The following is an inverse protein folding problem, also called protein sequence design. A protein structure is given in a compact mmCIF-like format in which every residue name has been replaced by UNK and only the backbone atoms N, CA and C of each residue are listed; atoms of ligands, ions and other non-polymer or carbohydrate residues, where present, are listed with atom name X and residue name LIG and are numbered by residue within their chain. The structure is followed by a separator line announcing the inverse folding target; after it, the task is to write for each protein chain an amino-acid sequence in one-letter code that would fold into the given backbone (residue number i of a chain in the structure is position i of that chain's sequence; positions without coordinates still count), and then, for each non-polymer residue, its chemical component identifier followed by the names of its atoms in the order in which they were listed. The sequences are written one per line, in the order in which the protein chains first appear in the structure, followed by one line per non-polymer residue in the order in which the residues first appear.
data_IF_335933291309
#
_entry.id   IF_335933291309
#
_cell.length_a   1.000
_cell.length_b   1.000
_cell.length_c   1.000
_cell.angle_alpha   90.00
_cell.angle_beta   90.00
_cell.angle_gamma   90.00
#
_symmetry.space_group_name_H-M   'P 1'
#
loop_
_entity.id
_entity.type
_entity.pdbx_description
1 polymer ?
#
# COMPACT_ATOMS: atom_id res chain seq x y z
N UNK A 1 -0.86 -28.35 7.11
CA UNK A 1 -1.58 -27.46 6.39
C UNK A 1 -0.80 -27.90 5.02
N UNK A 2 -1.74 -28.62 4.08
CA UNK A 2 -1.35 -30.40 3.06
C UNK A 2 -0.16 -29.57 1.97
N UNK A 3 -0.37 -28.42 2.07
CA UNK A 3 0.73 -28.02 0.17
C UNK A 3 1.80 -27.06 0.74
N UNK A 4 2.27 -26.79 1.98
CA UNK A 4 3.48 -25.93 1.62
C UNK A 4 3.62 -24.82 1.14
N UNK A 5 2.87 -24.48 0.68
CA UNK A 5 2.65 -22.94 0.29
C UNK A 5 2.00 -21.97 0.87
N UNK A 6 2.23 -20.78 0.85
CA UNK A 6 1.46 -19.87 1.68
C UNK A 6 0.89 -19.06 0.64
N UNK A 7 -1.09 -19.53 0.87
CA UNK A 7 -1.82 -18.62 0.13
C UNK A 7 -1.55 -16.97 -0.20
N UNK A 8 -0.94 -16.73 0.49
CA UNK A 8 -0.78 -15.14 0.51
C UNK A 8 0.29 -14.79 -0.38
N UNK A 9 0.84 -16.08 -0.89
CA UNK A 9 1.94 -15.51 -2.41
C UNK A 9 0.74 -15.44 -3.67
N UNK A 10 -0.20 -15.82 -3.53
CA UNK A 10 -1.32 -15.64 -5.17
C UNK A 10 -1.54 -14.54 -5.46
N UNK A 11 -1.34 -13.98 -6.52
CA UNK A 11 -1.61 -12.60 -7.56
C UNK A 11 -2.69 -13.13 -8.42
N UNK A 12 -4.17 -12.42 -8.19
CA UNK A 12 -5.18 -12.20 -8.96
C UNK A 12 -4.52 -11.64 -10.69
N UNK A 13 -5.45 -12.23 -11.76
CA UNK A 13 -5.29 -11.75 -12.59
C UNK A 13 -5.85 -10.33 -13.08
N UNK A 14 -6.70 -10.35 -11.73
CA UNK A 14 -6.86 -8.32 -12.38
C UNK A 14 -6.46 -7.83 -11.50
N UNK A 15 -5.49 -7.97 -10.61
CA UNK A 15 -4.51 -7.00 -9.93
C UNK A 15 -3.82 -6.15 -10.31
N UNK A 16 -4.27 -4.58 -9.94
CA UNK A 16 -4.08 -3.87 -10.55
C UNK A 16 -1.96 -3.58 -10.87
N UNK A 17 -1.91 -3.03 -12.18
CA UNK A 17 -2.55 -2.55 -13.05
C UNK A 17 -3.03 -3.51 -14.35
N UNK A 18 -3.39 -4.78 -14.09
CA UNK A 18 -3.74 -5.05 -15.16
C UNK A 18 -5.05 -4.29 -15.58
N UNK A 19 -5.78 -4.25 -16.81
CA UNK A 19 -6.60 -3.91 -17.34
C UNK A 19 -6.16 -2.35 -17.55
N UNK A 20 -4.90 -1.56 -16.94
CA UNK A 20 -4.94 -0.02 -17.11
C UNK A 20 -3.68 0.23 -17.87
N UNK A 21 -3.09 -1.02 -18.58
CA UNK A 21 -1.96 -1.25 -19.34
C UNK A 21 -2.47 -1.83 -20.51
N UNK A 22 -1.98 -1.38 -21.89
CA UNK A 22 -2.19 -2.15 -23.03
C UNK A 22 -1.86 -3.27 -22.79
N UNK A 23 -0.39 -3.73 -22.38
CA UNK A 23 0.15 -4.85 -22.51
C UNK A 23 0.78 -5.64 -21.44
N UNK A 24 -0.16 -6.51 -20.95
CA UNK A 24 0.12 -7.12 -18.88
C UNK A 24 0.32 -8.42 -19.31
N UNK A 25 1.40 -8.81 -18.38
CA UNK A 25 1.87 -10.41 -18.36
C UNK A 25 2.26 -10.57 -16.41
N UNK A 26 1.45 -11.12 -16.17
CA UNK A 26 1.64 -11.97 -14.35
C UNK A 26 1.95 -13.30 -14.72
N UNK A 27 3.10 -13.45 -13.90
CA UNK A 27 3.90 -14.88 -13.95
C UNK A 27 4.31 -15.01 -12.06
N UNK A 28 3.80 -15.98 -12.02
CA UNK A 28 3.70 -16.41 -10.19
C UNK A 28 5.17 -17.55 -10.40
N UNK A 29 6.15 -17.62 -9.82
CA UNK A 29 6.52 -18.63 -8.94
C UNK A 29 6.29 -18.93 -8.02
N UNK A 30 6.13 -19.87 -7.00
CA UNK A 30 6.19 -20.50 -5.96
C UNK A 30 7.06 -21.26 -5.77
N UNK A 31 7.65 -21.19 -4.50
CA UNK A 31 8.49 -22.64 -3.59
C UNK A 31 7.80 -22.60 -2.27
N UNK A 32 7.81 -24.05 -1.68
CA UNK A 32 7.71 -24.32 -0.57
C UNK A 32 8.28 -23.47 0.44
N UNK A 33 7.28 -23.20 1.93
CA UNK A 33 8.13 -22.21 2.85
C UNK A 33 8.57 -23.55 3.63
N UNK A 34 10.13 -23.29 4.31
CA UNK A 34 10.04 -24.21 5.10
C UNK A 34 9.76 -23.66 6.52
N UNK A 35 8.88 -22.69 7.06
CA UNK A 35 8.79 -21.79 8.07
C UNK A 35 6.97 -21.88 8.15
N UNK A 36 6.63 -22.02 9.35
CA UNK A 36 5.00 -21.80 9.37
C UNK A 36 4.91 -20.01 9.45
N UNK A 37 3.61 -19.72 8.14
CA UNK A 37 3.26 -18.88 7.97
C UNK A 37 1.96 -18.45 8.15
N UNK A 38 1.37 -17.23 8.89
CA UNK A 38 -0.04 -17.23 8.88
C UNK A 38 -0.87 -15.84 8.18
N UNK A 39 -1.89 -15.42 8.29
CA UNK A 39 -2.71 -14.08 8.18
C UNK A 39 -1.61 -12.72 8.91
N UNK A 40 -1.62 -12.21 8.34
CA UNK A 40 -1.10 -10.81 8.47
C UNK A 40 -2.13 -9.90 7.51
N UNK A 41 -2.13 -8.49 8.29
CA UNK A 41 -3.17 -7.42 8.27
C UNK A 41 -2.99 -7.58 6.44
N UNK A 42 -4.14 -7.03 5.74
CA UNK A 42 -3.83 -7.37 4.33
C UNK A 42 -3.22 -8.44 3.34
N UNK A 43 -3.23 -9.61 3.65
CA UNK A 43 -2.52 -11.08 3.44
C UNK A 43 -2.22 -10.57 1.16
N UNK A 44 -1.09 -10.59 1.38
CA UNK A 44 -0.74 -9.86 -0.20
C UNK A 44 -0.74 -9.08 -0.88
N UNK A 45 -1.79 -8.03 -0.23
CA UNK A 45 -1.97 -6.76 -0.74
C UNK A 45 -1.09 -5.66 -0.32
N UNK A 46 -0.32 -6.42 1.27
CA UNK A 46 0.58 -5.06 1.69
C UNK A 46 1.68 -5.55 1.03
N UNK A 47 2.50 -6.67 0.72
CA UNK A 47 3.52 -7.02 0.05
C UNK A 47 3.37 -6.07 -1.43
N UNK A 48 2.67 -6.55 -2.27
CA UNK A 48 2.04 -6.16 -3.84
C UNK A 48 1.78 -4.39 -3.88
N UNK A 49 0.85 -3.90 -3.00
CA UNK A 49 1.36 -2.80 -2.87
C UNK A 49 2.42 -1.93 -2.97
N UNK A 50 3.65 -2.26 -2.15
CA UNK A 50 4.89 -1.78 -1.96
C UNK A 50 5.42 -2.24 -3.38
N UNK A 51 5.45 -3.45 -3.68
CA UNK A 51 5.99 -3.13 -5.17
C UNK A 51 6.11 -2.35 -6.12
N UNK A 52 4.60 -2.73 -6.48
CA UNK A 52 3.65 -2.33 -7.76
C UNK A 52 3.79 -0.48 -7.25
N UNK A 53 3.91 0.25 -6.36
CA UNK A 53 3.30 1.74 -6.07
C UNK A 53 4.55 2.46 -5.83
N UNK A 54 5.38 1.74 -5.61
CA UNK A 54 6.60 2.59 -5.53
C UNK A 54 7.68 1.99 -6.95
N UNK A 55 7.27 1.08 -7.72
CA UNK A 55 7.37 1.14 -9.40
C UNK A 55 7.14 2.56 -9.97
N UNK A 56 5.51 2.44 -10.07
CA UNK A 56 4.92 3.76 -10.79
C UNK A 56 5.23 4.85 -10.22
N UNK A 57 6.04 4.95 -9.19
CA UNK A 57 6.46 6.27 -8.59
C UNK A 57 7.98 6.51 -9.23
N UNK A 58 8.59 5.33 -9.50
CA UNK A 58 9.76 5.18 -10.22
C UNK A 58 10.06 5.55 -11.63
N UNK A 59 8.24 5.03 -12.37
CA UNK A 59 8.16 5.26 -13.64
C UNK A 59 7.38 6.75 -14.02
N UNK A 60 7.00 7.33 -13.09
CA UNK A 60 6.50 8.49 -13.00
C UNK A 60 7.85 9.70 -12.83
N UNK A 61 8.89 9.36 -12.02
CA UNK A 61 10.19 10.01 -12.07
C UNK A 61 10.92 10.42 -13.44
N UNK A 62 10.90 8.68 -13.87
CA UNK A 62 11.35 8.76 -14.90
C UNK A 62 11.12 9.51 -16.30
N UNK A 63 9.69 9.98 -16.57
CA UNK A 63 8.69 10.49 -16.78
C UNK A 63 8.52 11.13 -17.12
N UNK A 64 9.41 12.12 -16.07
CA UNK A 64 9.16 13.69 -15.54
C UNK A 64 8.06 14.22 -15.39
N UNK A 65 7.09 13.38 -15.23
CA UNK A 65 5.68 13.72 -14.53
C UNK A 65 5.50 13.66 -13.41
N UNK A 66 4.61 14.64 -12.76
CA UNK A 66 4.24 14.42 -11.76
C UNK A 66 3.45 13.03 -10.97
N UNK A 67 3.47 12.39 -9.81
CA UNK A 67 3.33 11.02 -9.45
C UNK A 67 1.47 10.77 -8.93
N UNK A 68 1.23 11.70 -9.16
CA UNK A 68 -0.26 11.81 -8.61
C UNK A 68 -0.92 12.00 -9.97
N UNK A 69 -0.40 12.87 -10.78
CA UNK A 69 -1.07 13.07 -12.07
C UNK A 69 -0.29 11.85 -12.76
N UNK A 70 0.72 11.65 -12.84
CA UNK A 70 1.23 10.10 -13.32
C UNK A 70 0.03 8.84 -13.56
N UNK A 71 -0.60 8.36 -11.58
CA UNK A 71 -1.59 7.53 -11.42
C UNK A 71 -3.16 7.73 -12.10
N UNK A 72 -3.18 8.91 -12.13
CA UNK A 72 -4.59 9.87 -12.88
C UNK A 72 -4.15 9.10 -14.58
N UNK A 73 -3.06 9.08 -15.27
CA UNK A 73 -3.23 8.86 -16.27
C UNK A 73 -3.14 7.15 -16.78
N UNK A 74 -2.98 6.56 -15.61
CA UNK A 74 -3.31 5.37 -15.78
C UNK A 74 -4.03 4.72 -15.26
N UNK A 75 -5.33 5.18 -14.47
CA UNK A 75 -6.58 5.23 -14.25
C UNK A 75 -7.51 5.25 -15.26
N UNK A 76 -7.15 6.38 -16.44
CA UNK A 76 -7.83 6.87 -16.95
C UNK A 76 -7.80 5.89 -18.02
N UNK A 77 -6.96 4.89 -18.55
CA UNK A 77 -6.20 3.88 -19.21
C UNK A 77 -7.46 2.69 -18.83
N UNK A 78 -8.04 2.34 -18.86
CA UNK A 78 -9.15 1.26 -18.32
C UNK A 78 -9.04 0.52 -19.71
N UNK A 79 -8.64 -0.21 -20.08
CA UNK A 79 -9.12 -1.38 -20.81
C UNK A 79 -10.69 -1.93 -21.03
N UNK A 80 -10.77 -2.36 -22.08
CA UNK A 80 -12.04 -3.03 -22.53
C UNK A 80 -11.83 -4.80 -21.76
N UNK A 81 -12.82 -5.36 -20.91
CA UNK A 81 -12.72 -6.74 -20.76
C UNK A 81 -12.88 -7.52 -21.69
N UNK A 82 -11.61 -8.09 -21.48
CA UNK A 82 -10.84 -9.30 -22.00
C UNK A 82 -12.09 -10.57 -22.19
N UNK A 83 -12.47 -10.79 -23.61
CA UNK A 83 -13.35 -11.71 -23.54
C UNK A 83 -13.32 -12.82 -22.53
N UNK A 84 -14.18 -12.96 -21.87
CA UNK A 84 -14.41 -14.55 -20.70
C UNK A 84 -13.59 -15.87 -21.27
N UNK A 85 -12.92 -16.39 -20.36
CA UNK A 85 -12.21 -17.18 -20.82
C UNK A 85 -13.27 -18.67 -20.48
N UNK A 86 -13.36 -19.49 -21.31
CA UNK A 86 -14.76 -20.51 -20.92
C UNK A 86 -14.76 -20.65 -19.65
N UNK A 87 -15.79 -21.20 -18.95
CA UNK A 87 -15.87 -21.63 -17.60
C UNK A 87 -14.81 -22.26 -17.05
N UNK A 88 -13.95 -21.92 -16.09
CA UNK A 88 -13.21 -22.52 -15.18
C UNK A 88 -13.93 -23.11 -14.23
N UNK A 89 -14.78 -24.31 -14.43
CA UNK A 89 -15.53 -25.25 -12.94
C UNK A 89 -14.48 -25.25 -11.75
N UNK A 90 -15.04 -24.46 -10.54
CA UNK A 90 -14.36 -24.84 -9.77
C UNK A 90 -13.68 -24.09 -9.11
N UNK A 91 -13.02 -22.63 -9.10
CA UNK A 91 -12.59 -22.13 -8.12
C UNK A 91 -13.67 -20.80 -7.70
N UNK A 92 -14.20 -21.46 -6.64
CA UNK A 92 -14.86 -20.66 -5.27
C UNK A 92 -13.25 -19.98 -5.03
N UNK A 93 -13.49 -19.05 -5.21
CA UNK A 93 -11.79 -18.15 -4.19
C UNK A 93 -12.64 -18.04 -3.21
N UNK A 94 -11.76 -17.87 -2.14
CA UNK A 94 -12.16 -17.97 -0.56
C UNK A 94 -12.69 -16.69 -0.15
N UNK A 95 -13.17 -17.18 1.12
CA UNK A 95 -14.10 -16.06 1.65
C UNK A 95 -13.21 -14.62 1.59
N UNK A 96 -13.72 -14.01 0.75
CA UNK A 96 -13.10 -12.38 0.39
C UNK A 96 -12.36 -12.52 -1.06
N UNK A 97 -12.14 -13.22 -2.31
CA UNK A 97 -11.28 -13.52 -2.92
C UNK A 97 -11.67 -13.75 -4.41
N UNK A 98 -12.84 -14.19 -4.40
CA UNK A 98 -13.41 -15.13 -5.52
C UNK A 98 -14.85 -14.55 -5.77
N UNK A 99 -14.65 -13.18 -6.71
CA UNK A 99 -15.87 -12.92 -7.78
C UNK A 99 -16.26 -11.45 -7.24
N UNK A 100 -15.07 -10.67 -6.22
CA UNK A 100 -14.76 -8.92 -6.12
C UNK A 100 -15.07 -9.14 -7.99
N UNK A 101 -15.80 -7.69 -8.35
CA UNK A 101 -15.64 -7.12 -9.40
C UNK A 101 -14.03 -6.50 -8.94
N UNK A 102 -13.30 -6.13 -10.35
CA UNK A 102 -12.06 -5.56 -10.65
C UNK A 102 -11.79 -4.09 -10.11
N UNK A 103 -10.59 -3.72 -9.41
CA UNK A 103 -10.64 -1.88 -9.50
C UNK A 103 -11.65 -1.17 -10.41
N UNK A 104 -12.93 -0.24 -9.14
CA UNK A 104 -13.47 0.66 -10.01
C UNK A 104 -12.66 1.82 -10.24
N UNK A 105 -11.85 2.33 -11.89
CA UNK A 105 -11.00 3.24 -11.94
C UNK A 105 -11.74 4.84 -11.75
N UNK A 106 -13.27 5.32 -11.08
CA UNK A 106 -13.48 6.48 -11.14
C UNK A 106 -13.76 5.99 -9.55
N UNK A 107 -13.79 4.91 -8.50
CA UNK A 107 -14.00 5.67 -7.15
C UNK A 107 -12.40 5.25 -7.30
N UNK A 108 -11.49 4.53 -7.30
CA UNK A 108 -9.96 4.93 -6.98
C UNK A 108 -9.57 6.67 -7.77
N UNK A 109 -9.80 7.09 -8.67
CA UNK A 109 -9.51 8.69 -8.92
C UNK A 109 -10.06 9.07 -8.22
N UNK A 110 -11.48 9.23 -7.53
CA UNK A 110 -12.19 9.93 -6.20
C UNK A 110 -11.34 9.46 -5.12
N UNK A 111 -10.38 8.53 -4.82
CA UNK A 111 -9.88 8.61 -3.17
C UNK A 111 -8.39 9.26 -3.92
N UNK A 112 -8.12 9.29 -5.01
CA UNK A 112 -6.47 9.90 -4.64
C UNK A 112 -6.77 11.00 -5.10
N UNK A 113 -8.04 11.87 -5.67
CA UNK A 113 -7.89 13.11 -6.17
C UNK A 113 -8.58 14.06 -4.24
N UNK A 114 -9.03 13.07 -3.53
CA UNK A 114 -9.40 13.34 -2.73
C UNK A 114 -8.33 13.67 -1.55
N UNK A 115 -7.15 12.55 -1.75
CA UNK A 115 -5.94 12.81 -0.89
C UNK A 115 -5.56 13.40 -1.05
N UNK A 116 -5.02 13.92 -2.57
CA UNK A 116 -4.16 15.12 -3.47
C UNK A 116 -4.34 16.71 -2.47
N UNK A 117 -6.01 16.80 -2.89
CA UNK A 117 -6.58 17.99 -2.21
C UNK A 117 -6.15 18.58 -0.65
N UNK A 118 -6.45 17.39 0.05
CA UNK A 118 -6.41 17.26 1.69
C UNK A 118 -4.55 17.20 2.50
N UNK A 119 -3.99 16.69 1.61
CA UNK A 119 -3.02 17.07 1.70
C UNK A 119 -1.87 18.16 0.91
N UNK A 120 -2.52 19.09 0.19
CA UNK A 120 -2.41 20.17 -0.02
C UNK A 120 -0.81 19.74 -1.41
N UNK A 121 -1.01 18.73 -2.22
CA UNK A 121 -0.08 18.26 -2.83
C UNK A 121 0.09 19.24 -3.68
N UNK A 122 1.57 19.48 -4.27
CA UNK A 122 1.25 20.79 -5.20
C UNK A 122 1.82 22.25 -4.71
N UNK A 123 1.27 22.16 -3.36
CA UNK A 123 0.44 23.31 -2.95
C UNK A 123 2.09 24.03 -1.87
N UNK A 124 2.09 22.93 -1.32
CA UNK A 124 3.45 23.41 -0.33
C UNK A 124 4.77 22.73 -0.91
N UNK A 125 5.80 24.24 -0.91
CA UNK A 125 7.00 24.44 -1.07
C UNK A 125 7.83 23.23 0.27
N UNK A 126 8.12 22.10 0.23
CA UNK A 126 8.73 21.84 1.28
C UNK A 126 10.38 22.11 1.34
N UNK A 127 11.27 22.20 2.65
CA UNK A 127 12.53 22.33 3.07
C UNK A 127 13.41 21.04 2.32
N UNK A 128 14.60 21.64 2.14
CA UNK A 128 15.59 20.16 1.70
C UNK A 128 15.32 19.30 2.56
N UNK A 129 15.70 17.77 2.45
CA UNK A 129 15.71 16.67 3.58
C UNK A 129 14.28 16.32 3.57
N UNK A 130 12.85 17.23 3.33
CA UNK A 130 11.59 16.96 3.32
C UNK A 130 11.05 16.41 1.83
N UNK A 131 10.14 15.39 1.77
CA UNK A 131 9.22 14.52 0.70
C UNK A 131 7.61 14.58 1.07
N UNK A 132 6.85 14.47 0.26
CA UNK A 132 6.29 13.83 0.25
C UNK A 132 5.69 12.56 -1.26
N UNK A 133 5.03 11.35 -0.94
CA UNK A 133 4.98 10.23 -1.26
C UNK A 133 3.54 9.69 -1.39
N UNK A 134 3.22 9.25 -2.46
CA UNK A 134 2.06 8.75 -3.01
C UNK A 134 1.69 7.50 -2.67
N UNK A 135 0.24 6.74 -2.79
CA UNK A 135 0.24 5.07 -2.88
C UNK A 135 -1.44 5.28 -2.87
N UNK A 136 -1.66 4.45 -3.58
CA UNK A 136 -3.08 3.87 -3.53
C UNK A 136 -3.11 2.16 -3.89
N UNK A 137 -4.41 1.71 -2.92
CA UNK A 137 -4.61 0.36 -3.66
C UNK A 137 -5.87 -0.22 -3.01
N UNK A 138 -6.68 -1.18 -4.22
CA UNK A 138 -7.79 -1.60 -4.12
C UNK A 138 -7.45 -2.97 -3.21
N UNK A 139 -8.09 -3.20 -2.27
CA UNK A 139 -8.26 -4.49 -1.43
C UNK A 139 -9.42 -4.54 -0.48
N UNK A 140 -10.32 -5.82 -0.13
CA UNK A 140 -11.31 -6.09 0.58
C UNK A 140 -12.77 -5.51 0.60
N UNK A 141 -12.39 -4.96 -1.44
CA UNK A 141 -13.51 -3.98 -1.82
C UNK A 141 -13.56 -2.70 -1.24
N UNK A 142 -12.62 -1.91 -0.73
CA UNK A 142 -12.27 -0.90 -0.34
C UNK A 142 -11.22 -0.04 -1.28
N UNK A 143 -11.52 1.54 -1.21
CA UNK A 143 -10.85 1.84 -2.42
C UNK A 143 -9.85 3.00 -1.43
N UNK A 144 -8.38 2.90 -1.08
CA UNK A 144 -7.70 3.73 -0.25
C UNK A 144 -6.50 4.50 -1.36
N UNK A 145 -6.44 5.37 -0.91
CA UNK A 145 -5.07 6.36 -1.55
C UNK A 145 -4.90 7.23 -0.16
N UNK A 146 -3.34 7.12 -0.36
CA UNK A 146 -2.76 7.63 1.11
C UNK A 146 -1.54 9.08 0.49
N UNK A 147 -1.47 9.59 1.48
CA UNK A 147 0.13 10.54 1.20
C UNK A 147 1.06 11.13 2.25
N UNK A 148 2.08 10.45 2.46
CA UNK A 148 2.93 10.89 3.71
C UNK A 148 3.78 12.00 3.58
N UNK A 149 4.12 12.41 4.20
CA UNK A 149 5.08 13.64 4.05
C UNK A 149 6.63 12.96 5.55
N UNK A 150 7.65 13.19 4.76
CA UNK A 150 8.55 12.96 5.93
C UNK A 150 9.72 14.16 6.09
N UNK A 151 10.57 13.95 7.01
CA UNK A 151 11.60 14.68 6.87
C UNK A 151 12.92 13.94 7.48
N UNK A 152 14.27 13.45 6.24
CA UNK A 152 15.28 12.69 7.16
C UNK A 152 15.93 13.84 6.89
N UNK A 153 16.86 13.55 8.14
CA UNK A 153 17.91 14.46 8.36
C UNK A 153 19.31 14.38 7.70
N UNK A 154 20.33 15.02 7.42
CA UNK A 154 21.63 14.93 6.40
C UNK A 154 22.12 13.62 7.02
N UNK A 155 22.26 13.39 8.96
CA UNK A 155 22.39 12.10 8.67
C UNK A 155 21.78 10.96 9.01
N UNK A 156 20.45 11.32 8.07
CA UNK A 156 19.80 9.95 7.84
C UNK A 156 18.81 9.51 8.92
N UNK A 157 18.38 10.84 9.59
CA UNK A 157 17.71 10.20 11.04
C UNK A 157 16.30 10.75 10.00
N UNK A 158 15.09 9.91 9.95
CA UNK A 158 13.66 9.38 9.65
C UNK A 158 12.48 10.01 10.52
N UNK A 159 12.34 11.33 10.84
CA UNK A 159 10.98 11.34 10.95
C UNK A 159 9.30 11.40 9.93
N UNK A 160 8.23 10.50 10.47
CA UNK A 160 7.02 10.61 9.68
C UNK A 160 6.65 11.98 9.98
N UNK A 161 6.26 12.94 9.41
CA UNK A 161 5.45 14.43 9.75
C UNK A 161 3.97 14.10 9.90
N UNK A 162 3.25 13.26 9.13
CA UNK A 162 2.25 13.44 8.78
C UNK A 162 1.62 12.50 7.74
N UNK A 163 0.39 11.68 7.99
CA UNK A 163 -0.33 10.88 6.65
C UNK A 163 -1.49 11.63 6.77
N UNK A 164 -1.98 11.40 5.28
CA UNK A 164 -3.69 11.37 4.70
C UNK A 164 -3.75 10.85 4.00
N UNK A 165 -4.91 10.15 4.42
CA UNK A 165 -5.72 8.86 3.89
C UNK A 165 -6.89 9.27 3.56
N UNK A 166 -7.37 9.14 1.99
CA UNK A 166 -8.91 8.83 1.56
C UNK A 166 -9.18 7.86 1.27
N UNK A 167 -10.32 7.00 1.86
CA UNK A 167 -10.77 6.17 1.99
C UNK A 167 -12.41 6.24 1.05
N UNK A 168 -12.90 5.00 0.12
CA UNK A 168 -14.18 4.69 -0.45
C UNK A 168 -14.53 3.62 -0.11
N UNK A 169 -15.47 3.32 1.05
CA UNK A 169 -15.97 2.04 1.32
C UNK A 169 -17.25 2.11 1.40
N UNK A 170 -17.94 2.90 0.36
CA UNK A 170 -19.35 3.10 -0.31
C UNK A 170 -20.43 4.06 0.06
N UNK A 171 -21.73 3.68 0.38
CA UNK A 171 -22.54 4.95 0.68
C UNK A 171 -23.14 5.35 2.34
N UNK A 172 -22.21 4.58 3.01
CA UNK A 172 -22.23 4.90 4.20
C UNK A 172 -21.16 4.22 5.49
N UNK A 173 -20.58 5.06 6.31
CA UNK A 173 -19.65 5.10 6.97
C UNK A 173 -20.55 4.68 8.49
N UNK A 174 -20.76 3.53 8.51
CA UNK A 174 -21.96 2.54 9.73
C UNK A 174 -21.01 3.22 11.03
N UNK A 175 -20.38 3.45 11.37
CA UNK A 175 -19.45 3.52 12.86
C UNK A 175 -18.46 4.45 12.63
N UNK A 176 -18.75 5.91 12.72
CA UNK A 176 -17.34 7.13 11.62
C UNK A 176 -16.08 6.59 13.06
N UNK A 177 -16.31 6.84 14.02
CA UNK A 177 -15.27 6.93 15.05
C UNK A 177 -14.53 5.35 14.93
N UNK A 178 -15.03 4.85 14.65
CA UNK A 178 -14.49 2.89 14.80
C UNK A 178 -13.59 2.94 13.29
N UNK A 179 -14.45 3.49 12.14
CA UNK A 179 -13.85 3.54 11.04
C UNK A 179 -12.79 4.28 11.22
N UNK A 180 -12.64 5.94 11.80
CA UNK A 180 -11.47 6.59 11.64
C UNK A 180 -10.23 5.58 12.08
N UNK A 181 -10.52 5.10 13.94
CA UNK A 181 -9.73 4.28 14.62
C UNK A 181 -9.17 3.14 13.88
N UNK A 182 -9.97 2.66 12.68
CA UNK A 182 -9.35 1.66 12.33
C UNK A 182 -8.76 1.66 11.11
N UNK A 183 -8.66 2.65 10.06
CA UNK A 183 -7.63 3.59 9.34
C UNK A 183 -6.42 3.97 10.02
N UNK A 184 -6.89 4.64 10.86
CA UNK A 184 -5.25 4.97 12.13
C UNK A 184 -4.58 3.97 12.37
N UNK A 185 -4.87 2.69 12.98
CA UNK A 185 -4.29 1.66 13.27
C UNK A 185 -3.64 1.24 12.35
N UNK A 186 -4.69 0.74 10.69
CA UNK A 186 -3.93 0.27 10.08
C UNK A 186 -2.72 0.86 8.87
N UNK A 187 -2.94 2.51 8.97
CA UNK A 187 -1.76 3.72 8.35
C UNK A 187 -0.28 3.03 9.31
N UNK A 188 -0.68 3.18 11.14
CA UNK A 188 0.44 2.49 12.09
C UNK A 188 1.05 1.15 11.83
N UNK A 189 -0.18 0.60 11.63
CA UNK A 189 0.81 -0.69 11.45
C UNK A 189 1.85 -1.08 10.15
N UNK A 190 1.04 -0.59 8.94
CA UNK A 190 2.17 -0.29 7.91
C UNK A 190 3.07 0.30 7.90
N UNK A 191 3.16 1.40 8.76
CA UNK A 191 4.11 2.25 8.60
C UNK A 191 5.38 1.46 10.27
N UNK A 192 4.39 0.69 10.91
CA UNK A 192 5.64 -0.24 11.95
C UNK A 192 6.22 -1.34 11.06
N UNK A 193 5.30 -2.04 10.28
CA UNK A 193 5.90 -3.32 9.36
C UNK A 193 7.44 -2.72 8.41
N UNK A 194 7.41 -1.42 8.01
CA UNK A 194 8.11 -0.57 6.78
C UNK A 194 9.46 -0.06 8.26
N UNK A 195 9.13 0.16 9.20
CA UNK A 195 10.37 0.67 9.52
C UNK A 195 11.41 -0.43 10.60
N UNK A 196 10.88 -1.67 10.95
CA UNK A 196 12.19 -2.31 11.57
C UNK A 196 11.12 -3.79 11.67
N UNK A 197 10.12 -4.11 11.44
CA UNK A 197 9.70 -5.71 11.87
C UNK A 197 9.81 -6.46 11.08
N UNK A 198 11.18 -7.10 11.24
CA UNK A 198 11.99 -8.20 10.02
C UNK A 198 11.81 -9.56 11.16
N UNK A 199 11.04 -10.53 10.59
CA UNK A 199 11.41 -12.15 11.42
C UNK A 199 12.30 -12.66 9.96
N UNK A 200 14.02 -12.97 10.99
CA UNK A 200 14.63 -13.59 10.13
C UNK A 200 15.18 -14.83 10.68
N UNK A 201 15.36 -15.88 9.70
CA UNK A 201 15.21 -17.54 9.92
C UNK A 201 16.64 -17.48 10.01
N UNK A 202 17.19 -18.66 10.93
CA UNK A 202 18.88 -18.91 10.78
C UNK A 202 18.33 -20.72 11.23
N UNK A 203 19.01 -21.22 10.80
CA UNK A 203 19.21 -22.81 11.16
C UNK A 203 17.86 -23.53 11.32
N UNK A 204 16.35 -22.98 10.41
CA UNK A 204 15.65 -23.30 10.29
C UNK A 204 14.81 -23.11 11.60
N UNK A 205 14.91 -21.82 12.57
CA UNK A 205 14.45 -21.02 13.59
C UNK A 205 14.40 -19.93 13.50
N UNK A 206 13.29 -18.69 13.78
CA UNK A 206 13.05 -17.69 13.58
C UNK A 206 14.22 -17.21 14.77
N UNK A 207 15.12 -15.50 14.48
CA UNK A 207 16.20 -15.14 15.54
C UNK A 207 15.16 -14.66 16.57
N UNK A 208 14.29 -13.18 15.54
CA UNK A 208 13.48 -12.36 16.95
C UNK A 208 12.78 -13.72 18.32
N UNK A 209 12.76 -13.33 19.36
CA UNK A 209 12.56 -13.59 20.39
C UNK A 209 11.46 -12.87 21.28
N UNK A 210 11.43 -11.68 21.00
CA UNK A 210 10.69 -10.93 21.41
C UNK A 210 10.37 -9.00 21.16
N UNK A 211 9.66 -8.50 21.61
CA UNK A 211 9.62 -7.05 21.06
C UNK A 211 10.69 -5.92 21.23
N UNK A 212 12.13 -6.65 21.85
CA UNK A 212 13.22 -5.83 21.79
C UNK A 212 14.13 -6.02 20.84
N UNK A 213 13.70 -7.19 20.21
CA UNK A 213 14.75 -7.16 18.38
C UNK A 213 13.47 -7.45 17.66
N UNK A 214 12.20 -7.68 17.77
CA UNK A 214 10.92 -7.34 17.14
C UNK A 214 10.18 -6.19 17.42
N UNK A 215 10.61 -4.54 17.16
CA UNK A 215 10.29 -3.85 17.83
C UNK A 215 8.58 -3.33 17.49
N UNK A 216 8.03 -2.96 18.31
CA UNK A 216 6.34 -2.46 17.33
C UNK A 216 6.98 -0.94 17.37
N UNK A 217 5.95 -0.38 17.04
CA UNK A 217 5.99 1.09 16.67
C UNK A 217 5.82 2.11 17.92
N UNK A 218 6.38 3.16 18.38
CA UNK A 218 6.68 3.69 19.59
C UNK A 218 5.54 5.08 19.23
N UNK A 219 4.86 5.56 20.45
CA UNK A 219 4.12 6.66 20.46
C UNK A 219 4.84 7.61 19.86
N UNK A 220 6.36 7.81 20.16
CA UNK A 220 6.94 9.39 19.71
C UNK A 220 7.09 9.18 18.44
N UNK A 221 7.39 7.91 17.83
CA UNK A 221 7.14 7.55 16.00
C UNK A 221 6.09 7.53 15.63
N UNK A 222 4.53 7.44 16.27
CA UNK A 222 3.24 7.36 15.22
C UNK A 222 3.26 9.06 15.09
N UNK A 223 2.98 9.24 13.64
CA UNK A 223 2.57 10.26 13.03
C UNK A 223 1.14 10.57 13.43
N UNK A 224 1.03 11.68 13.24
CA UNK A 224 -0.89 12.27 12.99
C UNK A 224 -1.55 11.56 11.56
N UNK A 225 -2.27 10.67 11.45
CA UNK A 225 -3.26 10.16 10.50
C UNK A 225 -4.60 10.91 10.12
N UNK A 226 -4.37 11.72 9.10
CA UNK A 226 -6.05 12.28 8.97
C UNK A 226 -6.56 11.57 8.29
N UNK A 227 -7.62 11.01 8.10
CA UNK A 227 -9.08 10.53 7.60
C UNK A 227 -9.94 10.98 6.92
N UNK A 228 -9.77 11.03 5.76
CA UNK A 228 -11.25 11.48 5.03
C UNK A 228 -11.71 10.55 3.67
N UNK A 229 -13.21 10.47 4.30
CA UNK A 229 -14.45 10.00 2.94
C UNK A 229 -14.56 10.15 2.17
N UNK A 230 -14.29 9.79 0.80
CA UNK A 230 -15.16 9.80 -0.30
C UNK A 230 -16.60 8.92 0.29
N UNK A 231 -17.72 9.39 0.45
CA UNK A 231 -19.22 8.62 0.34
C UNK A 231 -19.50 8.48 -1.25
N UNK A 232 -19.86 7.35 -1.68
CA UNK A 232 -20.63 7.41 -3.06
C UNK A 232 -21.58 6.13 -3.05
N UNK A 233 -22.48 6.14 -4.15
CA UNK A 233 -23.52 5.27 -3.84
C UNK A 233 -23.32 4.06 -3.93
N UNK A 234 -21.98 3.68 -3.94
CA UNK A 234 -22.30 1.80 -3.93
C UNK A 234 -22.23 1.45 -2.09
N UNK A 235 -22.84 0.15 -2.38
CA UNK A 235 -23.04 -0.84 -0.85
C UNK A 235 -22.08 -0.45 0.02
N UNK A 236 -22.23 -0.67 1.12
CA UNK A 236 -20.81 -0.49 2.28
C UNK A 236 -20.31 -1.32 2.03
N UNK A 237 -18.78 -1.56 2.12
CA UNK A 237 -17.75 -2.63 1.88
C UNK A 237 -17.03 -3.14 3.46
N UNK A 238 -15.73 -3.73 3.37
CA UNK A 238 -14.85 -3.97 4.14
C UNK A 238 -13.91 -2.86 4.81
N UNK A 239 -13.48 -2.55 6.02
CA UNK A 239 -12.69 -1.76 6.43
C UNK A 239 -11.37 -2.13 7.54
N UNK A 240 -11.77 -3.57 7.44
CA UNK A 240 -10.72 -4.33 8.42
C UNK A 240 -9.03 -3.89 7.92
N UNK A 241 -8.84 -4.10 7.12
CA UNK A 241 -7.56 -4.21 6.05
C UNK A 241 -7.22 -3.12 4.98
N UNK A 242 -8.00 -2.47 4.07
CA UNK A 242 -7.47 -1.94 2.69
C UNK A 242 -7.02 -0.57 2.88
N UNK A 243 -6.69 -0.22 4.55
CA UNK A 243 -6.07 1.10 4.33
C UNK A 243 -4.19 1.07 5.20
N UNK A 244 -3.93 -0.59 5.24
CA UNK A 244 -2.84 -0.78 5.42
C UNK A 244 -1.84 -0.65 3.93
N UNK A 245 -2.27 -1.30 3.48
CA UNK A 245 -1.28 -1.44 1.81
C UNK A 245 -0.58 -0.09 1.08
N UNK A 246 -1.45 0.86 1.06
CA UNK A 246 -1.18 2.28 0.55
C UNK A 246 0.38 2.95 0.82
N UNK A 247 0.49 2.82 2.83
CA UNK A 247 0.99 3.69 3.39
C UNK A 247 2.58 3.27 3.27
N UNK A 248 2.65 2.33 2.75
CA UNK A 248 4.14 1.49 2.68
C UNK A 248 4.77 2.09 1.42
N UNK A 249 4.15 2.12 0.52
CA UNK A 249 5.13 2.67 -0.78
C UNK A 249 4.62 4.27 -0.48
N UNK A 250 3.73 4.66 -0.31
CA UNK A 250 3.51 6.21 0.03
C UNK A 250 4.92 6.84 0.93
N UNK A 251 5.53 6.17 1.79
CA UNK A 251 6.44 6.34 3.20
C UNK A 251 7.84 6.35 2.39
N UNK A 252 7.95 5.01 1.31
CA UNK A 252 9.19 4.95 0.66
C UNK A 252 9.32 6.07 -0.24
N UNK A 253 8.36 6.46 -1.11
CA UNK A 253 8.12 7.51 -2.20
C UNK A 253 8.59 8.90 -1.79
N UNK A 254 8.15 9.09 -0.07
CA UNK A 254 8.50 10.37 0.34
C UNK A 254 10.11 10.44 0.74
N UNK A 255 10.63 9.25 0.90
CA UNK A 255 12.00 9.42 1.66
C UNK A 255 13.08 9.68 0.33
N UNK A 256 12.24 9.09 -0.63
CA UNK A 256 13.32 9.00 -2.24
C UNK A 256 12.84 10.70 -2.67
N UNK A 257 11.78 11.35 -2.28
CA UNK A 257 12.23 12.79 -2.58
C UNK A 257 12.75 13.70 -2.06
N UNK A 258 13.05 13.19 -0.26
CA UNK A 258 13.19 14.12 0.43
C UNK A 258 15.01 13.66 0.21
N UNK A 259 15.64 12.21 -0.24
CA UNK A 259 16.93 12.12 0.19
C UNK A 259 17.10 12.17 -1.69
N UNK A 260 16.90 11.79 -2.30
CA UNK A 260 17.27 10.85 -3.89
C UNK A 260 17.18 9.36 -3.82
N UNK A 261 17.06 8.93 -2.39
CA UNK A 261 17.25 7.02 -2.08
C UNK A 261 16.11 6.45 -2.61
N UNK A 262 16.25 5.60 -3.15
CA UNK A 262 14.74 4.58 -3.69
C UNK A 262 15.26 3.68 -2.63
N UNK A 263 14.03 3.28 -2.03
CA UNK A 263 14.12 1.82 -1.18
C UNK A 263 13.00 0.61 -1.86
N UNK A 264 14.02 -0.53 -1.73
CA UNK A 264 12.94 -1.23 -2.66
C UNK A 264 13.42 -2.72 -1.99
N UNK A 265 13.50 -2.24 -0.41
CA UNK A 265 13.36 -3.73 0.03
C UNK A 265 13.17 -2.87 2.00
N UNK A 266 12.43 -4.04 2.54
CA UNK A 266 12.28 -3.54 3.51
C UNK A 266 12.79 -4.76 4.82
N UNK A 267 13.04 -4.05 6.25
CA UNK A 267 12.45 -3.20 6.73
C UNK A 267 13.92 -1.87 6.36
N UNK A 268 13.00 -0.54 6.52
CA UNK A 268 13.78 0.66 6.67
C UNK A 268 15.27 0.75 7.20
N UNK A 269 14.96 0.08 8.51
CA UNK A 269 16.16 0.10 9.24
C UNK A 269 17.38 -0.49 8.50
N UNK A 270 17.62 -1.49 7.71
CA UNK A 270 18.33 -1.67 6.88
C UNK A 270 19.43 -0.46 6.00
N UNK A 271 18.60 0.56 5.70
CA UNK A 271 18.90 1.44 4.88
C UNK A 271 19.59 2.43 4.91
N UNK A 272 20.46 3.19 4.62
CA UNK A 272 21.29 4.70 5.05
C UNK A 272 20.23 5.63 4.00
N UNK A 273 19.96 5.81 4.91
CA UNK A 273 19.40 7.32 4.42
C UNK A 273 19.89 8.30 4.73
N UNK A 274 21.18 8.97 4.87
CA UNK A 274 22.01 10.16 4.77
C UNK A 274 21.75 10.54 3.44
N UNK A 275 21.81 11.92 3.31
CA UNK A 275 22.39 12.90 1.81
C UNK A 275 23.25 14.03 2.66
N UNK A 276 23.20 14.69 0.99
CA UNK A 276 24.04 15.69 1.23
C UNK A 276 23.39 16.92 0.51
#
# INVERSE_FOLDING_TARGET
PANGFAPSAGLGGTEFPARFVPHFALEASTMPLGVPTGALRAPTSNAVSFVIQSFIDELAHAAGKDPVQFRYDILDNLQPEPPAPPAAEGRQGGRGGGGAPGLDAARMRGVLELVAEKSGWGRTRLPKGSGMGVGFHFSHRGYFAEVVQVTVSQSGQLRIDKVWVAGDIGSQIINPLNAENQTQGAVLDGIAEALAQEITIEKGRTVQDNFRNFPLLRLVQAPPVEVHWKVTQFPPTGLGEPALPPVVPALCNAIFVATGKRVRSLPLSKHNLSWA
#
